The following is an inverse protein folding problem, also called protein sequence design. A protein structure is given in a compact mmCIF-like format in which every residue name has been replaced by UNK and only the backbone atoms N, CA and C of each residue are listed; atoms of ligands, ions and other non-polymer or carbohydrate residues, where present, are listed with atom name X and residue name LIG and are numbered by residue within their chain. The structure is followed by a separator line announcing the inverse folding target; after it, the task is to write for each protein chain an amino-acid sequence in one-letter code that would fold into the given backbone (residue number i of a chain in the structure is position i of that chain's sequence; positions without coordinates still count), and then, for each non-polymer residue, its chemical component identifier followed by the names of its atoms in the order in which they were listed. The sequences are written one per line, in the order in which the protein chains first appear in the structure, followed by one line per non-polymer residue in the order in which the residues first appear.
data_IF_837641219083
#
_entry.id   IF_837641219083
#
_cell.length_a   1.000
_cell.length_b   1.000
_cell.length_c   1.000
_cell.angle_alpha   90.00
_cell.angle_beta   90.00
_cell.angle_gamma   90.00
#
_symmetry.space_group_name_H-M   'P 1'
#
loop_
_entity.id
_entity.type
_entity.pdbx_description
1 polymer ?
#
# COMPACT_ATOMS: atom_id res chain seq x y z
N UNK A 1 12.73 -18.57 -20.91
CA UNK A 1 13.26 -17.43 -21.23
C UNK A 1 14.68 -18.34 -22.39
N UNK A 2 14.84 -17.08 -23.37
CA UNK A 2 15.89 -17.23 -23.87
C UNK A 2 16.27 -16.20 -25.09
N UNK A 3 17.93 -16.23 -25.99
CA UNK A 3 17.67 -14.87 -26.48
C UNK A 3 17.97 -15.96 -28.17
N UNK A 4 18.31 -14.04 -28.87
CA UNK A 4 18.58 -14.37 -29.95
C UNK A 4 20.12 -13.25 -30.32
N UNK A 5 21.03 -13.62 -31.04
CA UNK A 5 22.06 -12.97 -31.45
C UNK A 5 21.92 -11.90 -32.99
N UNK A 6 22.22 -10.76 -32.95
CA UNK A 6 21.73 -9.92 -33.84
C UNK A 6 23.28 -9.05 -34.10
N UNK A 7 23.32 -9.23 -35.74
CA UNK A 7 24.57 -8.54 -36.04
C UNK A 7 24.15 -7.09 -36.22
N UNK A 8 24.39 -6.02 -36.10
CA UNK A 8 24.18 -4.20 -36.50
C UNK A 8 25.35 -4.22 -37.59
N UNK A 9 24.50 -3.01 -38.24
CA UNK A 9 25.41 -2.95 -39.31
C UNK A 9 27.19 -2.65 -38.87
N UNK A 10 27.57 -1.95 -38.36
CA UNK A 10 28.70 -2.12 -37.39
C UNK A 10 29.64 -3.29 -37.25
N UNK A 11 29.06 -4.56 -37.70
CA UNK A 11 29.40 -5.39 -37.05
C UNK A 11 29.77 -6.04 -36.25
N UNK A 12 28.76 -4.84 -35.12
CA UNK A 12 28.88 -5.14 -33.41
C UNK A 12 27.45 -6.12 -33.34
N UNK A 13 27.98 -7.49 -32.29
CA UNK A 13 27.22 -8.68 -31.75
C UNK A 13 26.34 -7.84 -30.55
N UNK A 14 25.06 -7.85 -30.95
CA UNK A 14 24.14 -7.83 -30.03
C UNK A 14 23.09 -8.98 -29.51
N UNK A 15 23.02 -9.20 -27.85
CA UNK A 15 22.43 -10.46 -27.61
C UNK A 15 20.97 -9.73 -26.90
N UNK A 16 19.71 -10.42 -27.69
CA UNK A 16 18.54 -9.93 -27.23
C UNK A 16 17.98 -10.74 -26.76
N UNK A 17 17.08 -10.77 -25.60
CA UNK A 17 16.40 -11.13 -24.53
C UNK A 17 15.02 -11.17 -24.63
N UNK A 18 14.52 -12.72 -24.75
CA UNK A 18 13.10 -12.92 -24.80
C UNK A 18 12.09 -13.56 -23.98
N UNK A 19 11.21 -13.15 -22.89
CA UNK A 19 10.52 -14.03 -22.29
C UNK A 19 9.26 -13.93 -22.71
N UNK A 20 8.37 -15.03 -22.21
CA UNK A 20 6.84 -15.55 -22.23
C UNK A 20 6.15 -14.37 -20.98
N UNK A 21 5.19 -13.73 -21.82
CA UNK A 21 4.33 -12.85 -20.51
C UNK A 21 3.50 -13.46 -20.41
N UNK A 22 3.26 -14.44 -19.09
CA UNK A 22 1.69 -14.92 -19.01
C UNK A 22 0.73 -14.08 -19.23
N UNK A 23 0.37 -12.56 -19.22
CA UNK A 23 -0.25 -11.39 -18.94
C UNK A 23 -1.27 -11.36 -19.93
N UNK A 24 -0.03 -10.77 -21.45
CA UNK A 24 0.00 -10.25 -22.23
C UNK A 24 -0.15 -11.07 -23.79
N UNK A 25 0.03 -12.79 -22.92
CA UNK A 25 0.68 -13.82 -23.91
C UNK A 25 1.26 -13.79 -25.24
N UNK A 26 2.37 -12.86 -25.03
CA UNK A 26 2.86 -12.60 -25.94
C UNK A 26 4.43 -12.62 -25.53
N UNK A 27 5.61 -12.84 -26.20
CA UNK A 27 6.98 -13.05 -26.10
C UNK A 27 7.28 -11.47 -26.18
N UNK A 28 7.81 -11.17 -25.01
CA UNK A 28 8.51 -9.46 -24.68
C UNK A 28 10.03 -9.87 -24.23
N UNK A 29 10.64 -8.55 -25.42
CA UNK A 29 11.85 -8.46 -25.32
C UNK A 29 12.44 -7.76 -24.16
N UNK A 30 13.37 -7.83 -23.08
CA UNK A 30 13.66 -7.21 -22.70
C UNK A 30 13.80 -5.81 -22.95
N UNK A 31 14.11 -4.44 -22.20
CA UNK A 31 14.45 -3.78 -22.46
C UNK A 31 16.15 -3.50 -21.94
N UNK A 32 16.75 -2.20 -23.30
CA UNK A 32 18.38 -2.69 -23.42
C UNK A 32 18.91 -1.92 -21.84
N UNK A 33 18.52 -1.74 -21.16
CA UNK A 33 18.99 -1.09 -19.81
C UNK A 33 19.01 -2.27 -18.63
N UNK A 34 18.10 -3.13 -19.11
CA UNK A 34 18.21 -4.08 -17.85
C UNK A 34 19.06 -5.43 -18.76
N UNK A 35 19.48 -4.97 -19.32
CA UNK A 35 20.67 -6.25 -20.02
C UNK A 35 22.27 -5.61 -19.81
N UNK A 36 22.87 -6.70 -18.89
CA UNK A 36 24.25 -6.16 -18.52
C UNK A 36 24.95 -5.83 -19.83
N UNK A 37 26.08 -4.82 -20.26
CA UNK A 37 26.51 -4.31 -21.36
C UNK A 37 28.04 -5.64 -21.68
N UNK A 38 28.23 -6.05 -20.82
CA UNK A 38 29.31 -7.06 -20.58
C UNK A 38 29.17 -8.62 -21.18
N UNK A 39 27.96 -8.75 -21.64
CA UNK A 39 27.43 -10.09 -21.93
C UNK A 39 27.95 -9.71 -24.14
N UNK A 40 29.09 -10.41 -23.84
CA UNK A 40 29.78 -10.59 -25.36
C UNK A 40 29.74 -11.77 -26.09
N UNK A 41 29.94 -13.22 -25.41
CA UNK A 41 29.73 -14.52 -26.02
C UNK A 41 28.60 -15.42 -25.19
N UNK A 42 28.25 -16.49 -26.12
CA UNK A 42 26.56 -17.22 -26.08
C UNK A 42 26.46 -17.84 -24.70
N UNK A 43 28.03 -18.10 -24.23
CA UNK A 43 27.96 -18.65 -22.48
C UNK A 43 27.28 -17.74 -21.72
N UNK A 44 27.15 -16.31 -22.11
CA UNK A 44 27.53 -15.43 -20.94
C UNK A 44 25.77 -15.21 -20.86
N UNK A 45 25.27 -15.37 -22.67
CA UNK A 45 24.02 -15.29 -22.41
C UNK A 45 23.24 -16.20 -22.17
N UNK A 46 23.39 -17.49 -21.92
CA UNK A 46 23.04 -18.67 -21.31
C UNK A 46 23.10 -18.42 -19.87
N UNK A 47 24.45 -17.69 -19.36
CA UNK A 47 24.03 -17.90 -18.14
C UNK A 47 23.35 -16.51 -17.18
N UNK A 48 23.09 -15.68 -18.44
CA UNK A 48 22.06 -14.39 -17.75
C UNK A 48 20.78 -15.19 -17.77
N UNK A 49 20.13 -15.89 -19.11
CA UNK A 49 19.10 -16.33 -19.33
C UNK A 49 18.62 -17.37 -17.95
N UNK A 50 19.37 -18.00 -17.67
CA UNK A 50 19.63 -19.04 -16.34
C UNK A 50 19.09 -18.11 -15.32
N UNK A 51 19.85 -16.90 -14.78
CA UNK A 51 19.51 -15.90 -14.14
C UNK A 51 18.58 -15.97 -13.59
N UNK A 52 17.99 -14.73 -14.93
CA UNK A 52 16.65 -14.54 -14.55
C UNK A 52 15.49 -15.65 -14.60
N UNK A 53 15.59 -16.45 -15.41
CA UNK A 53 14.61 -17.66 -14.97
C UNK A 53 15.03 -18.12 -13.40
N UNK A 54 16.32 -18.26 -12.65
CA UNK A 54 15.82 -18.32 -11.55
C UNK A 54 15.69 -17.25 -10.53
N UNK A 55 15.63 -16.07 -10.99
CA UNK A 55 14.59 -14.64 -10.09
C UNK A 55 13.56 -14.54 -10.10
N UNK A 56 13.09 -15.25 -11.65
CA UNK A 56 11.40 -15.58 -11.82
C UNK A 56 11.13 -16.33 -10.65
N UNK A 57 11.66 -18.12 -10.92
CA UNK A 57 11.34 -18.69 -10.15
C UNK A 57 11.16 -18.44 -8.79
N UNK A 58 12.62 -18.01 -7.92
CA UNK A 58 12.32 -17.80 -6.16
C UNK A 58 11.16 -16.44 -6.36
N UNK A 59 10.92 -15.62 -7.28
CA UNK A 59 9.65 -14.56 -6.94
C UNK A 59 8.08 -15.49 -7.06
N UNK A 60 8.12 -16.59 -8.32
CA UNK A 60 6.95 -17.42 -7.99
C UNK A 60 6.98 -17.73 -6.78
N UNK A 61 8.36 -18.98 -6.57
CA UNK A 61 8.00 -19.48 -4.98
C UNK A 61 7.66 -18.71 -4.02
N UNK A 62 8.44 -17.09 -3.96
CA UNK A 62 7.93 -16.22 -2.66
C UNK A 62 6.24 -15.90 -2.28
N UNK A 63 5.98 -16.28 -4.01
CA UNK A 63 4.64 -15.74 -4.31
C UNK A 63 3.55 -16.96 -3.33
N UNK A 64 4.17 -18.03 -4.11
CA UNK A 64 3.20 -19.20 -4.04
C UNK A 64 3.20 -19.87 -2.48
N UNK A 65 4.46 -19.34 -2.08
CA UNK A 65 4.87 -19.57 -0.07
C UNK A 65 3.45 -18.82 0.82
N UNK A 66 3.65 -16.96 0.08
CA UNK A 66 3.01 -16.20 0.44
C UNK A 66 1.43 -16.40 0.64
N UNK A 67 0.80 -17.14 -0.27
CA UNK A 67 -0.34 -17.18 -0.49
C UNK A 67 -0.94 -18.84 0.39
N UNK A 68 0.15 -19.95 0.12
CA UNK A 68 0.19 -20.94 0.68
C UNK A 68 -0.13 -20.32 2.49
N UNK A 69 0.80 -19.80 2.84
CA UNK A 69 0.93 -19.52 4.27
C UNK A 69 -0.70 -18.66 4.64
N UNK A 70 -1.51 -17.78 3.95
CA UNK A 70 -2.66 -16.94 3.95
C UNK A 70 -3.56 -18.12 3.78
N UNK A 71 -3.88 -19.24 3.05
CA UNK A 71 -4.63 -20.15 3.46
C UNK A 71 -4.53 -21.45 4.19
N UNK A 72 -3.79 -21.02 5.07
CA UNK A 72 -3.54 -21.86 5.96
C UNK A 72 -4.25 -21.99 7.39
N UNK A 73 -5.00 -21.02 7.62
CA UNK A 73 -6.40 -21.25 8.68
C UNK A 73 -7.24 -20.23 8.27
N UNK A 74 -7.78 -19.58 6.99
CA UNK A 74 -8.86 -19.06 7.10
C UNK A 74 -8.37 -18.39 5.30
N UNK A 75 -9.36 -18.33 4.36
CA UNK A 75 -9.45 -17.84 3.18
C UNK A 75 -9.79 -16.68 3.36
N UNK A 76 -8.91 -15.93 3.18
CA UNK A 76 -9.36 -14.41 3.72
C UNK A 76 -10.38 -13.31 2.05
N UNK A 77 -10.56 -14.43 1.14
CA UNK A 77 -11.26 -13.61 0.26
C UNK A 77 -12.51 -14.09 0.61
N UNK A 78 -12.63 -15.45 0.96
CA UNK A 78 -14.01 -15.78 1.23
C UNK A 78 -14.68 -14.36 2.60
N UNK A 79 -14.12 -14.31 3.75
CA UNK A 79 -14.38 -13.42 4.82
C UNK A 79 -14.10 -12.46 4.34
N UNK A 80 -13.57 -11.54 3.60
CA UNK A 80 -13.94 -9.94 2.74
C UNK A 80 -15.30 -9.83 1.95
N UNK A 81 -15.50 -11.57 1.58
CA UNK A 81 -17.02 -11.44 0.63
C UNK A 81 -17.76 -11.25 1.82
N UNK A 82 -17.84 -12.05 2.58
CA UNK A 82 -19.17 -12.25 3.73
C UNK A 82 -19.15 -10.68 4.65
N UNK A 83 -17.85 -9.86 4.66
CA UNK A 83 -17.54 -8.77 4.82
C UNK A 83 -18.48 -7.71 4.05
N UNK A 84 -18.12 -8.03 3.00
CA UNK A 84 -18.68 -6.79 2.16
C UNK A 84 -20.17 -6.71 1.86
N UNK A 85 -20.53 -7.71 2.19
CA UNK A 85 -22.03 -8.00 1.80
C UNK A 85 -22.93 -7.60 3.11
N UNK A 86 -22.40 -8.19 4.08
CA UNK A 86 -22.79 -7.45 5.82
C UNK A 86 -22.49 -5.89 6.04
N UNK A 87 -21.55 -5.47 5.65
CA UNK A 87 -21.41 -3.81 5.89
C UNK A 87 -22.33 -3.15 4.82
N UNK A 88 -22.41 -4.17 4.02
CA UNK A 88 -23.75 -2.81 2.55
C UNK A 88 -24.64 -3.00 3.31
N UNK A 89 -25.38 -4.07 3.66
CA UNK A 89 -26.95 -4.31 4.37
C UNK A 89 -26.80 -3.49 5.56
N UNK A 90 -25.68 -3.47 6.43
CA UNK A 90 -25.78 -2.66 7.78
C UNK A 90 -25.60 -0.66 7.25
N UNK A 91 -24.73 -0.51 5.97
CA UNK A 91 -24.04 0.88 6.06
C UNK A 91 -23.70 1.33 5.03
N UNK A 92 -24.81 1.06 3.97
CA UNK A 92 -25.11 1.07 2.40
C UNK A 92 -24.39 2.61 1.52
N UNK A 93 -24.10 3.47 2.92
CA UNK A 93 -23.56 4.82 2.67
C UNK A 93 -21.91 4.84 2.54
N UNK A 94 -21.51 3.96 3.82
CA UNK A 94 -20.32 4.36 4.62
C UNK A 94 -19.16 2.70 4.20
N UNK A 95 -19.59 1.75 3.42
CA UNK A 95 -19.45 0.30 3.46
C UNK A 95 -17.94 0.60 2.70
N UNK A 96 -18.17 1.07 1.54
CA UNK A 96 -16.87 1.08 0.51
C UNK A 96 -15.51 1.79 1.29
N UNK A 97 -15.77 2.72 2.17
CA UNK A 97 -14.46 3.19 3.27
C UNK A 97 -14.17 2.21 4.00
N UNK A 98 -15.12 1.76 4.71
CA UNK A 98 -15.05 0.57 5.87
C UNK A 98 -13.71 -0.57 4.61
N UNK A 99 -14.74 -0.56 3.59
CA UNK A 99 -13.51 -1.71 3.19
C UNK A 99 -12.10 -1.17 2.46
N UNK A 100 -12.12 -0.84 2.45
CA UNK A 100 -10.47 0.52 2.10
C UNK A 100 -9.59 0.45 3.43
N UNK A 101 -10.09 0.45 4.12
CA UNK A 101 -9.81 0.61 5.31
C UNK A 101 -9.07 -0.59 5.75
N UNK A 102 -10.06 -1.46 5.91
CA UNK A 102 -9.60 -2.95 6.23
C UNK A 102 -8.87 -3.44 5.27
N UNK A 103 -8.63 -3.12 3.91
CA UNK A 103 -8.13 -4.20 2.91
C UNK A 103 -6.57 -3.07 2.88
N UNK A 104 -6.67 -1.84 2.96
CA UNK A 104 -5.41 -1.02 2.85
C UNK A 104 -4.19 -1.11 3.77
N UNK A 105 -5.42 -1.10 5.45
CA UNK A 105 -4.32 -0.66 6.21
C UNK A 105 -4.28 -2.21 7.30
N UNK A 106 -5.93 -2.91 7.70
CA UNK A 106 -5.89 -3.94 8.66
C UNK A 106 -4.71 -5.50 7.97
N UNK A 107 -5.74 -5.58 7.28
CA UNK A 107 -4.90 -6.74 6.30
C UNK A 107 -3.74 -6.77 5.77
N UNK A 108 -3.01 -5.70 5.21
CA UNK A 108 -1.79 -5.28 5.08
C UNK A 108 -0.70 -5.59 6.36
N UNK A 109 -1.45 -4.92 7.47
CA UNK A 109 -0.35 -5.32 8.76
C UNK A 109 -0.62 -6.29 9.11
N UNK A 110 -2.12 -7.04 9.35
CA UNK A 110 -1.64 -8.89 9.93
C UNK A 110 -1.42 -9.64 9.30
N UNK A 111 -1.62 -9.73 8.01
CA UNK A 111 -1.28 -10.76 7.29
C UNK A 111 0.10 -10.38 6.58
N UNK A 112 0.84 -8.93 6.35
CA UNK A 112 1.71 -9.30 5.58
C UNK A 112 3.37 -8.79 6.37
N UNK A 113 2.69 -7.64 7.53
CA UNK A 113 3.44 -6.97 8.48
C UNK A 113 3.63 -7.68 9.60
N UNK A 114 2.89 -8.73 10.52
CA UNK A 114 2.78 -9.62 11.78
C UNK A 114 3.44 -10.69 11.10
N UNK A 115 2.34 -11.02 10.03
CA UNK A 115 2.56 -12.53 9.16
C UNK A 115 1.59 -12.98 10.52
N UNK A 116 0.80 -12.83 10.96
CA UNK A 116 -0.80 -13.32 11.37
C UNK A 116 -1.96 -13.52 11.03
N UNK A 117 -2.13 -14.54 9.65
CA UNK A 117 -3.15 -15.24 9.49
C UNK A 117 -4.83 -15.57 10.38
N UNK A 118 -4.23 -16.00 11.68
CA UNK A 118 -5.17 -16.37 12.34
C UNK A 118 -6.20 -15.41 13.31
N UNK A 119 -7.39 -15.27 13.23
CA UNK A 119 -8.27 -14.15 13.36
C UNK A 119 -7.79 -13.71 15.18
N UNK A 120 -8.32 -15.22 15.80
CA UNK A 120 -7.99 -15.55 17.05
C UNK A 120 -6.86 -14.53 18.04
N UNK A 121 -5.88 -14.58 16.95
CA UNK A 121 -4.35 -14.10 17.62
C UNK A 121 -4.18 -12.16 17.40
N UNK A 122 -5.26 -11.93 16.42
CA UNK A 122 -5.02 -10.55 16.22
C UNK A 122 -5.07 -9.55 17.32
N UNK A 123 -5.50 -10.04 18.80
CA UNK A 123 -5.87 -9.51 19.70
C UNK A 123 -4.52 -9.30 20.19
N UNK A 124 -3.56 -10.15 20.45
CA UNK A 124 -2.04 -9.93 20.59
C UNK A 124 -1.80 -9.04 19.55
N UNK A 125 -1.66 -8.30 18.50
CA UNK A 125 -0.70 -7.72 18.26
C UNK A 125 -1.72 -5.89 18.02
N UNK A 126 -2.73 -5.67 18.87
CA UNK A 126 -3.37 -4.71 18.94
C UNK A 126 -2.21 -3.56 18.92
N UNK A 127 -1.64 -3.09 20.57
CA UNK A 127 -1.07 -2.40 20.48
C UNK A 127 0.26 -2.27 19.37
N UNK A 128 0.89 -3.05 18.90
CA UNK A 128 2.00 -2.65 17.81
C UNK A 128 1.00 -2.73 16.48
N UNK A 129 -0.29 -2.71 16.34
CA UNK A 129 -0.87 -1.97 14.82
C UNK A 129 -1.24 -0.91 15.22
N UNK A 130 -1.16 -0.25 16.46
CA UNK A 130 -1.51 1.15 17.13
C UNK A 130 -0.55 1.90 16.25
N UNK A 131 0.84 1.25 16.95
CA UNK A 131 1.76 1.87 16.44
C UNK A 131 2.36 1.96 15.55
N UNK A 132 1.61 1.13 14.45
CA UNK A 132 2.32 1.21 12.91
C UNK A 132 1.41 2.04 12.09
N UNK A 133 0.26 2.39 12.93
CA UNK A 133 -0.95 2.89 12.42
C UNK A 133 -0.32 4.91 12.19
N UNK A 134 0.48 4.82 13.88
CA UNK A 134 1.27 6.00 14.01
C UNK A 134 2.50 7.10 12.67
N UNK A 135 3.38 5.17 12.28
CA UNK A 135 4.23 5.78 11.01
C UNK A 135 3.85 5.32 9.46
N UNK A 136 2.68 4.63 9.45
CA UNK A 136 2.26 4.05 8.20
C UNK A 136 2.27 5.91 7.07
N UNK A 137 2.88 5.67 6.01
CA UNK A 137 2.81 6.67 5.19
C UNK A 137 1.67 6.67 4.25
N UNK A 138 1.01 8.07 3.82
CA UNK A 138 0.10 8.17 2.79
C UNK A 138 0.60 8.14 1.37
N UNK A 139 0.44 7.34 0.36
CA UNK A 139 0.79 7.16 -0.78
C UNK A 139 0.60 8.54 -1.56
N UNK A 140 -0.24 9.16 -1.27
CA UNK A 140 -0.33 10.16 -2.19
C UNK A 140 -0.33 11.69 -1.29
N UNK A 141 0.60 11.44 -0.15
CA UNK A 141 0.69 13.22 0.32
C UNK A 141 2.44 13.32 -0.39
N UNK A 142 2.82 14.16 -1.14
CA UNK A 142 4.32 14.74 -0.87
C UNK A 142 5.07 15.02 0.32
N UNK A 143 3.99 15.93 1.20
CA UNK A 143 4.69 15.59 2.38
C UNK A 143 4.13 14.71 3.62
N UNK A 144 5.70 14.59 4.48
CA UNK A 144 5.64 13.07 5.01
C UNK A 144 4.93 12.96 6.54
N UNK A 145 3.42 13.17 5.77
CA UNK A 145 2.46 13.37 7.02
C UNK A 145 1.55 11.70 7.26
N UNK A 146 2.32 11.01 8.47
CA UNK A 146 1.37 10.09 8.10
C UNK A 146 -0.60 9.91 8.66
N UNK A 147 -1.09 9.28 8.56
CA UNK A 147 -2.26 9.07 8.80
C UNK A 147 -2.72 10.23 9.45
N UNK A 148 -3.51 10.91 9.71
CA UNK A 148 -4.27 11.53 10.41
C UNK A 148 -5.37 10.90 11.58
N UNK A 149 -5.26 10.92 12.85
CA UNK A 149 -6.04 10.55 13.83
C UNK A 149 -7.41 9.62 13.89
N UNK A 150 -8.01 10.63 13.16
CA UNK A 150 -9.42 10.73 12.17
C UNK A 150 -9.33 9.14 11.57
N UNK A 151 -8.32 9.20 10.41
CA UNK A 151 -8.29 8.01 9.49
C UNK A 151 -8.08 6.84 10.07
N UNK A 152 -6.76 6.49 11.17
CA UNK A 152 -6.76 6.24 11.93
C UNK A 152 -7.42 5.53 13.08
N UNK A 153 -8.35 5.86 13.66
CA UNK A 153 -9.43 5.68 14.31
C UNK A 153 -10.57 4.96 13.25
N UNK A 154 -10.60 5.37 12.02
CA UNK A 154 -11.93 5.13 11.09
C UNK A 154 -11.23 3.27 10.88
N UNK A 155 -9.62 3.16 10.54
CA UNK A 155 -9.08 2.16 10.41
C UNK A 155 -9.48 0.79 11.46
N UNK A 156 -9.21 1.32 12.81
CA UNK A 156 -9.32 1.06 13.89
C UNK A 156 -11.01 0.11 13.72
N UNK A 157 -11.73 0.97 13.51
CA UNK A 157 -13.33 0.89 13.40
C UNK A 157 -13.33 -0.10 12.68
N UNK A 158 -13.17 -0.19 10.78
CA UNK A 158 -13.20 -1.41 10.15
C UNK A 158 -12.61 -2.46 10.51
N UNK A 159 -11.61 -2.52 11.47
CA UNK A 159 -10.81 -4.18 11.91
C UNK A 159 -11.71 -4.60 13.03
N UNK A 160 -12.18 -3.60 13.98
CA UNK A 160 -13.41 -4.13 15.08
C UNK A 160 -14.70 -4.56 14.24
N UNK A 161 -15.33 -4.06 13.00
CA UNK A 161 -16.03 -4.07 12.46
C UNK A 161 -16.35 -5.49 11.99
N UNK A 162 -15.11 -5.85 10.91
CA UNK A 162 -14.70 -6.75 10.86
C UNK A 162 -14.94 -8.41 11.80
N UNK A 163 -14.16 -8.09 12.98
CA UNK A 163 -13.86 -9.19 13.96
C UNK A 163 -15.36 -9.26 14.61
N UNK A 164 -16.35 -8.51 14.78
CA UNK A 164 -17.66 -8.75 15.00
C UNK A 164 -18.48 -10.09 14.41
N UNK A 165 -18.08 -8.89 12.89
CA UNK A 165 -19.18 -9.96 11.62
C UNK A 165 -18.04 -10.88 11.95
N UNK A 166 -17.24 -11.48 11.46
CA UNK A 166 -16.36 -12.73 12.08
C UNK A 166 -16.97 -13.40 13.08
N UNK A 167 -17.31 -12.78 14.23
CA UNK A 167 -17.30 -13.33 15.08
C UNK A 167 -18.52 -14.48 14.95
N UNK A 168 -19.71 -13.08 14.87
CA UNK A 168 -21.38 -13.50 14.78
C UNK A 168 -21.30 -14.79 13.64
N UNK A 169 -20.76 -14.72 12.44
CA UNK A 169 -20.33 -15.89 11.35
C UNK A 169 -19.74 -17.38 11.92
N UNK A 170 -19.32 -17.50 13.40
CA UNK A 170 -18.70 -18.57 13.55
C UNK A 170 -17.41 -18.68 13.33
N UNK A 171 -16.76 -17.38 12.38
CA UNK A 171 -15.16 -17.70 12.09
C UNK A 171 -14.13 -17.59 12.53
N UNK A 172 -14.49 -16.96 13.71
CA UNK A 172 -13.57 -16.12 15.22
C UNK A 172 -14.33 -17.29 15.98
N UNK A 173 -13.55 -17.31 17.37
CA UNK A 173 -13.84 -17.73 18.70
C UNK A 173 -14.01 -16.77 19.96
N UNK A 174 -13.01 -15.50 19.22
CA UNK A 174 -13.42 -14.39 20.21
C UNK A 174 -13.42 -13.20 19.28
N UNK A 175 -14.51 -11.96 20.70
CA UNK A 175 -14.60 -11.11 19.73
C UNK A 175 -13.46 -10.02 20.03
N UNK A 176 -12.56 -10.16 20.11
CA UNK A 176 -11.49 -8.74 20.39
C UNK A 176 -12.06 -7.43 19.91
N UNK A 177 -11.41 -6.62 20.31
CA UNK A 177 -11.83 -5.25 20.19
C UNK A 177 -10.51 -4.59 20.41
N UNK A 178 -9.97 -3.93 19.25
CA UNK A 178 -8.69 -2.90 18.92
C UNK A 178 -9.26 -1.36 20.14
N UNK A 179 -8.37 -0.87 20.99
CA UNK A 179 -8.69 0.44 21.11
C UNK A 179 -8.37 1.65 20.49
N UNK A 180 -9.61 2.63 20.13
CA UNK A 180 -9.24 3.57 19.28
C UNK A 180 -8.55 4.74 20.50
N UNK A 181 -7.54 5.34 19.20
CA UNK A 181 -6.98 6.21 20.01
C UNK A 181 -7.79 7.39 20.49
N UNK A 182 -7.07 7.93 21.53
CA UNK A 182 -7.65 9.24 22.65
C UNK A 182 -8.60 10.26 21.82
N UNK A 183 -9.84 10.73 22.30
CA UNK A 183 -10.57 11.60 21.60
C UNK A 183 -9.79 13.18 21.19
N UNK A 184 -8.85 13.16 22.37
CA UNK A 184 -8.37 14.51 22.52
C UNK A 184 -7.43 14.60 20.79
N UNK A 185 -6.84 13.96 20.46
CA UNK A 185 -6.13 13.98 19.83
C UNK A 185 -6.82 13.97 18.30
N UNK A 186 -8.16 13.71 18.02
CA UNK A 186 -8.67 13.88 16.86
C UNK A 186 -9.05 15.06 16.37
N UNK A 187 -8.70 16.63 17.17
CA UNK A 187 -8.88 17.84 17.18
C UNK A 187 -8.17 18.44 16.87
N UNK A 188 -6.76 18.31 17.45
CA UNK A 188 -5.71 18.80 17.05
C UNK A 188 -5.47 19.23 15.76
N UNK A 189 -5.73 20.42 15.40
CA UNK A 189 -5.16 21.19 14.32
C UNK A 189 -3.68 22.11 15.31
N UNK A 190 -2.69 21.82 14.93
CA UNK A 190 -1.61 22.65 15.39
C UNK A 190 -2.04 24.03 14.79
N UNK A 191 -1.25 24.92 14.38
CA UNK A 191 -1.25 26.35 13.97
C UNK A 191 -0.86 25.90 12.58
N UNK A 192 0.29 25.24 12.54
CA UNK A 192 1.14 25.08 11.32
C UNK A 192 0.53 23.81 10.57
N UNK A 193 -1.15 23.36 11.15
CA UNK A 193 -1.69 23.12 9.87
C UNK A 193 -2.94 23.42 9.52
N UNK A 194 -3.39 25.09 9.88
CA UNK A 194 -4.11 25.79 9.49
C UNK A 194 -3.46 26.44 8.06
N UNK A 195 -2.16 27.01 8.29
CA UNK A 195 -1.63 28.37 7.79
C UNK A 195 -0.09 27.91 7.61
N UNK A 196 0.51 27.60 6.71
CA UNK A 196 2.08 27.32 6.21
C UNK A 196 2.47 28.66 6.78
N UNK A 197 3.67 29.18 7.08
CA UNK A 197 4.22 30.12 7.36
C UNK A 197 4.63 30.92 5.94
N UNK A 198 4.94 30.60 4.55
CA UNK A 198 3.76 30.62 3.55
C UNK A 198 3.24 31.74 2.84
N UNK A 199 1.77 31.01 3.69
CA UNK A 199 0.77 31.54 3.20
C UNK A 199 0.23 32.58 4.53
N UNK A 200 1.14 32.63 6.00
CA UNK A 200 1.07 33.29 6.61
C UNK A 200 1.74 34.90 6.18
N UNK A 201 2.84 34.82 5.13
CA UNK A 201 3.39 36.00 5.59
C UNK A 201 2.92 36.60 4.21
N UNK A 202 2.28 35.47 2.55
CA UNK A 202 1.39 36.18 2.29
C UNK A 202 0.36 36.80 2.25
N UNK A 203 -0.67 36.45 3.46
CA UNK A 203 -1.87 37.42 4.17
C UNK A 203 -1.50 38.14 4.73
N UNK A 204 -0.45 38.24 5.42
CA UNK A 204 0.18 39.85 6.25
C UNK A 204 0.59 40.64 4.84
N UNK A 205 1.31 40.49 3.95
CA UNK A 205 1.93 40.94 3.03
C UNK A 205 0.47 41.66 2.38
N UNK A 206 -0.61 41.14 2.04
CA UNK A 206 -2.10 41.65 1.47
C UNK A 206 -2.38 41.96 2.49
N UNK A 207 -2.85 42.44 3.99
CA UNK A 207 -2.99 42.95 4.69
C UNK A 207 -2.67 44.13 4.65
N UNK A 208 -1.16 44.82 4.57
CA UNK A 208 -0.63 46.11 4.61
C UNK A 208 -0.77 46.97 3.12
N UNK A 209 -0.41 45.52 2.04
CA UNK A 209 -0.64 46.57 0.63
C UNK A 209 -2.51 47.15 0.60
N UNK A 210 -3.72 46.38 1.27
CA UNK A 210 -4.76 47.04 1.04
C UNK A 210 -4.69 48.04 2.40
N UNK A 211 -4.53 47.87 3.13
CA UNK A 211 -3.90 49.35 4.23
C UNK A 211 -3.81 50.63 3.66
N UNK A 212 -2.61 50.23 2.70
CA UNK A 212 -1.46 51.16 2.36
C UNK A 212 -2.88 51.83 1.11
N UNK A 213 -3.50 51.57 0.66
CA UNK A 213 -5.06 51.77 -0.45
C UNK A 213 -5.59 52.59 0.21
N UNK A 214 -6.31 51.74 1.45
CA UNK A 214 -7.04 53.01 2.03
C UNK A 214 -6.50 54.14 2.87
N UNK A 215 -5.38 54.65 2.96
CA UNK A 215 -4.46 55.38 3.68
C UNK A 215 -4.64 56.47 2.56
N UNK A 216 -4.18 56.43 1.42
CA UNK A 216 -4.37 56.64 0.20
C UNK A 216 -5.70 57.47 -0.43
N UNK A 217 -6.87 57.04 0.09
CA UNK A 217 -8.17 57.76 -0.67
C UNK A 217 -8.40 58.26 0.51
N UNK A 218 -8.34 58.49 1.66
CA UNK A 218 -8.19 59.57 2.48
C UNK A 218 -7.76 60.65 2.63
N UNK A 219 -6.51 60.80 1.54
CA UNK A 219 -6.02 62.11 1.55
C UNK A 219 -6.85 63.16 0.38
#
# INVERSE_FOLDING_TARGET
MYWEKRQKNNGHIQYCFIYWDPKTKANIRLKQNEIPQDITSDAQADAFCRLKEAEVEASKMRIARKLAWQKKFYDFQELLEIFEKEVQLRAPNSWQGQMYYLKQYGLDFFLNKKQCNNLNNWSLYFEDFREWLLTVKTGKSTKSDGLAYSSRNNVIGSVNIFLDIMFKKGKCELQPKCQKFPRHLLNRRDAEDVISDEEALSITTLLHQGNDNYSSLAS
#
